data_IF_006079531192
#
_entry.id   IF_006079531192
#
_cell.length_a   1.000
_cell.length_b   1.000
_cell.length_c   1.000
_cell.angle_alpha   90.00
_cell.angle_beta   90.00
_cell.angle_gamma   90.00
#
_symmetry.space_group_name_H-M   'P 1'
#
loop_
_entity.id
_entity.type
_entity.pdbx_description
1 polymer ?
#
# COMPACT_ATOMS: atom_id res chain seq x y z
N UNK A 1 -24.10 32.26 -12.54
CA UNK A 1 -24.30 31.52 -11.28
C UNK A 1 -22.73 31.32 -11.03
N UNK A 2 -21.97 32.48 -10.55
CA UNK A 2 -20.59 32.50 -9.44
C UNK A 2 -20.60 31.60 -8.35
N UNK A 3 -19.72 31.03 -8.26
CA UNK A 3 -19.41 30.01 -7.08
C UNK A 3 -18.36 31.10 -6.89
N UNK A 4 -18.51 31.97 -5.45
CA UNK A 4 -17.59 32.46 -4.90
C UNK A 4 -17.01 31.66 -4.19
N UNK A 5 -15.04 32.17 -4.16
CA UNK A 5 -14.20 31.23 -3.74
C UNK A 5 -13.79 31.65 -2.64
N UNK A 6 -14.04 30.55 -1.19
CA UNK A 6 -14.13 31.07 0.26
C UNK A 6 -12.64 30.70 0.67
N UNK A 7 -11.75 31.72 0.36
CA UNK A 7 -10.55 31.72 1.33
C UNK A 7 -10.17 31.47 2.81
N UNK A 8 -9.66 30.10 2.82
CA UNK A 8 -9.59 29.72 4.34
C UNK A 8 -8.08 29.87 4.83
N UNK A 9 -7.97 30.70 5.59
CA UNK A 9 -6.72 31.33 6.01
C UNK A 9 -6.31 30.52 7.10
N UNK A 10 -5.00 30.52 6.43
CA UNK A 10 -4.20 29.50 7.40
C UNK A 10 -3.02 30.40 8.47
N UNK A 11 -3.70 30.14 9.97
CA UNK A 11 -2.86 30.99 11.15
C UNK A 11 -1.42 30.48 10.95
N UNK A 12 -0.32 30.66 11.12
CA UNK A 12 1.04 30.06 11.20
C UNK A 12 1.13 29.76 12.46
N UNK A 13 1.22 28.46 12.47
CA UNK A 13 1.76 27.44 13.49
C UNK A 13 3.29 27.89 13.92
N UNK A 14 3.57 28.54 15.42
CA UNK A 14 4.64 28.50 15.65
C UNK A 14 5.86 27.41 16.16
N UNK A 15 6.41 27.06 14.80
CA UNK A 15 7.45 26.09 15.34
C UNK A 15 8.52 26.20 16.41
N UNK A 16 8.55 26.35 17.77
CA UNK A 16 9.35 26.61 18.56
C UNK A 16 10.30 25.75 18.58
N UNK A 17 11.75 25.79 17.93
CA UNK A 17 12.87 25.22 18.08
C UNK A 17 13.55 25.26 19.57
N UNK A 18 13.17 23.78 19.98
CA UNK A 18 13.84 23.09 21.25
C UNK A 18 14.93 23.01 21.29
N UNK A 19 16.14 24.15 21.70
CA UNK A 19 17.25 23.97 22.06
C UNK A 19 17.55 23.45 23.34
N UNK A 20 17.95 22.30 23.38
CA UNK A 20 18.79 22.28 24.82
C UNK A 20 18.35 21.41 25.49
N UNK A 21 18.64 20.37 25.90
CA UNK A 21 19.32 20.06 27.18
C UNK A 21 20.55 19.13 27.61
N UNK A 22 21.85 19.67 27.94
CA UNK A 22 23.13 18.72 27.78
C UNK A 22 22.67 18.04 28.96
N UNK A 23 22.85 16.89 28.78
CA UNK A 23 22.93 16.09 30.01
C UNK A 23 24.12 16.10 30.93
N UNK A 24 23.70 16.39 32.38
CA UNK A 24 24.94 16.93 33.25
C UNK A 24 24.74 15.13 33.91
N UNK A 25 26.42 14.70 33.88
CA UNK A 25 26.85 13.33 34.24
C UNK A 25 26.95 13.79 35.71
N UNK A 26 25.80 13.89 36.92
CA UNK A 26 26.09 13.43 37.86
C UNK A 26 25.87 12.39 38.71
N UNK A 27 26.69 11.48 39.26
CA UNK A 27 26.83 10.59 40.63
C UNK A 27 27.96 9.66 40.63
N UNK A 28 28.41 9.84 41.22
CA UNK A 28 29.53 9.68 41.52
C UNK A 28 29.20 9.02 43.18
N UNK A 29 28.60 7.87 42.97
CA UNK A 29 28.33 7.28 44.25
C UNK A 29 29.28 6.08 44.23
N UNK A 30 30.91 5.97 44.78
CA UNK A 30 31.06 4.73 45.06
C UNK A 30 30.74 4.54 46.76
N UNK A 31 30.58 2.87 46.31
CA UNK A 31 29.59 2.01 47.49
C UNK A 31 29.90 1.07 47.00
N UNK A 32 30.32 0.00 47.60
CA UNK A 32 31.16 -1.18 47.36
C UNK A 32 29.62 -2.36 47.64
N UNK A 33 28.62 -2.58 46.49
CA UNK A 33 27.67 -3.09 46.52
C UNK A 33 28.37 -5.00 45.83
N UNK A 34 27.92 -5.66 46.57
CA UNK A 34 28.15 -6.92 45.93
C UNK A 34 27.78 -7.70 44.56
N UNK A 35 29.11 -8.33 44.42
CA UNK A 35 29.14 -8.42 42.93
C UNK A 35 27.62 -9.13 41.85
N UNK A 36 26.92 -10.17 43.01
CA UNK A 36 26.07 -10.57 42.55
C UNK A 36 24.78 -9.64 42.30
N UNK A 37 25.01 -8.81 42.70
CA UNK A 37 23.73 -7.39 42.34
C UNK A 37 23.80 -6.20 41.09
N UNK A 38 25.37 -6.72 40.76
CA UNK A 38 25.63 -6.01 39.71
C UNK A 38 24.94 -6.94 38.42
N UNK A 39 25.06 -8.04 38.69
CA UNK A 39 24.80 -8.59 37.43
C UNK A 39 23.40 -8.60 36.84
N UNK A 40 22.74 -9.21 37.91
CA UNK A 40 20.99 -9.08 37.89
C UNK A 40 20.40 -7.69 37.51
N UNK A 41 21.51 -6.24 37.46
CA UNK A 41 20.82 -5.13 37.08
C UNK A 41 21.50 -4.67 35.76
N UNK A 42 22.53 -5.44 35.36
CA UNK A 42 22.79 -5.71 33.96
C UNK A 42 22.00 -6.02 33.37
N UNK A 43 21.95 -7.03 33.39
CA UNK A 43 20.64 -8.26 32.73
C UNK A 43 18.80 -8.06 32.01
N UNK A 44 18.75 -6.46 33.84
CA UNK A 44 17.20 -6.41 33.40
C UNK A 44 17.45 -4.77 32.72
N UNK A 45 18.78 -4.37 32.66
CA UNK A 45 18.74 -2.87 31.82
C UNK A 45 19.09 -3.24 30.46
N UNK A 46 19.78 -4.63 30.16
CA UNK A 46 19.83 -4.94 28.62
C UNK A 46 18.73 -5.37 28.19
N UNK A 47 17.75 -6.28 29.27
CA UNK A 47 16.33 -6.83 28.88
C UNK A 47 15.42 -5.80 28.45
N UNK A 48 15.02 -4.89 29.50
CA UNK A 48 14.61 -3.35 29.44
C UNK A 48 14.55 -2.61 27.90
N UNK A 49 16.16 -2.58 27.04
CA UNK A 49 16.90 -2.10 25.91
C UNK A 49 16.62 -2.53 25.08
N UNK A 50 16.20 -4.25 25.10
CA UNK A 50 15.73 -4.79 23.73
C UNK A 50 14.56 -4.67 24.05
N UNK A 51 13.84 -4.69 24.74
CA UNK A 51 12.17 -4.21 24.84
C UNK A 51 11.82 -3.17 24.43
N UNK A 52 12.65 -1.97 24.72
CA UNK A 52 12.08 -0.63 24.13
C UNK A 52 12.91 -0.57 22.76
N UNK A 53 13.76 -0.99 22.69
CA UNK A 53 14.50 -1.03 20.92
C UNK A 53 13.39 -1.93 20.04
N UNK A 54 12.69 -2.89 20.11
CA UNK A 54 11.27 -3.51 19.91
C UNK A 54 10.30 -2.94 19.44
N UNK A 55 10.08 -1.69 20.40
CA UNK A 55 8.93 -1.01 20.28
C UNK A 55 9.07 0.27 19.36
N UNK A 56 10.50 0.99 19.41
CA UNK A 56 10.74 1.96 18.72
C UNK A 56 10.85 1.71 16.88
N UNK A 57 10.63 0.73 17.11
CA UNK A 57 11.44 0.02 15.67
C UNK A 57 9.71 0.01 14.30
N UNK A 58 8.52 0.24 15.37
CA UNK A 58 6.97 -0.01 14.94
C UNK A 58 6.23 1.25 14.29
N UNK A 59 7.26 2.81 14.69
CA UNK A 59 6.44 3.58 14.10
C UNK A 59 6.75 4.13 12.70
N UNK A 60 7.66 2.73 12.08
CA UNK A 60 8.15 3.62 10.74
C UNK A 60 7.70 2.94 8.93
N UNK A 61 6.23 2.59 9.39
CA UNK A 61 5.74 1.76 8.31
C UNK A 61 4.54 2.91 7.50
N UNK A 62 4.45 4.14 8.00
CA UNK A 62 3.34 4.88 7.19
C UNK A 62 4.12 6.44 7.23
N UNK A 63 5.36 6.73 6.63
CA UNK A 63 5.48 8.14 6.52
C UNK A 63 4.80 8.83 5.38
N UNK A 64 3.72 9.19 5.44
CA UNK A 64 3.28 9.69 4.58
C UNK A 64 3.75 10.94 4.04
N UNK A 65 4.34 10.89 3.60
CA UNK A 65 5.53 11.95 3.32
C UNK A 65 4.57 12.99 1.87
N UNK A 66 4.38 14.05 2.31
CA UNK A 66 4.13 15.15 1.78
C UNK A 66 4.28 15.85 0.76
N UNK A 67 4.12 14.87 -0.54
CA UNK A 67 4.95 15.54 -1.72
C UNK A 67 5.84 17.04 -2.03
N UNK A 68 6.70 16.99 -2.20
CA UNK A 68 7.05 18.52 -2.68
C UNK A 68 6.38 19.17 -3.07
N UNK A 69 6.42 20.83 -2.56
CA UNK A 69 5.77 22.22 -3.52
C UNK A 69 5.81 21.86 -4.89
N UNK A 70 4.33 21.37 -5.16
CA UNK A 70 3.88 21.22 -6.41
C UNK A 70 4.13 20.23 -7.26
N UNK A 71 4.04 19.11 -6.96
CA UNK A 71 3.93 17.74 -6.97
C UNK A 71 2.87 17.26 -6.68
N UNK A 72 1.43 16.51 -7.35
CA UNK A 72 -0.01 16.11 -7.55
C UNK A 72 0.26 14.71 -7.26
N UNK A 73 -0.23 13.97 -6.59
CA UNK A 73 -0.20 12.94 -6.00
C UNK A 73 -1.47 11.80 -6.86
N UNK A 74 -2.20 12.92 -7.95
CA UNK A 74 -2.73 12.48 -8.89
C UNK A 74 -1.87 12.63 -10.47
N UNK A 75 -1.88 11.46 -11.09
CA UNK A 75 -1.55 11.50 -12.66
C UNK A 75 -2.57 11.56 -13.52
N UNK A 76 -2.24 12.84 -13.71
CA UNK A 76 -3.49 13.40 -14.78
C UNK A 76 -3.26 12.96 -15.65
N UNK A 77 -3.57 11.78 -16.77
CA UNK A 77 -3.14 11.17 -17.75
C UNK A 77 -4.80 11.24 -18.63
N UNK A 78 -4.73 11.97 -20.01
CA UNK A 78 -5.50 11.78 -20.61
C UNK A 78 -5.88 10.47 -21.03
N UNK A 79 -6.79 10.03 -20.62
CA UNK A 79 -7.02 8.36 -20.81
C UNK A 79 -8.44 8.46 -21.65
N UNK A 80 -8.08 7.56 -22.63
CA UNK A 80 -9.13 7.00 -24.01
C UNK A 80 -10.09 6.20 -23.30
N UNK A 81 -11.21 6.07 -23.80
CA UNK A 81 -12.31 4.87 -23.50
C UNK A 81 -12.53 4.06 -24.28
N UNK A 82 -12.09 2.42 -24.03
CA UNK A 82 -12.57 1.94 -24.59
C UNK A 82 -13.51 0.57 -24.10
N UNK A 83 -13.93 0.14 -25.18
CA UNK A 83 -15.25 -1.04 -24.79
C UNK A 83 -13.96 -2.64 -24.95
N UNK A 84 -14.64 -3.24 -23.48
CA UNK A 84 -14.15 -4.49 -22.98
C UNK A 84 -15.25 -5.95 -22.45
N UNK A 85 -15.17 -6.75 -23.08
CA UNK A 85 -15.96 -8.23 -22.55
C UNK A 85 -15.34 -8.62 -21.24
N UNK A 86 -16.12 -9.25 -20.54
CA UNK A 86 -15.43 -9.80 -19.43
C UNK A 86 -15.77 -11.32 -19.05
N UNK A 87 -14.47 -11.84 -19.53
CA UNK A 87 -14.70 -13.41 -20.20
C UNK A 87 -13.74 -14.16 -18.66
N UNK A 88 -14.44 -15.65 -18.50
CA UNK A 88 -13.77 -16.09 -17.80
C UNK A 88 -12.12 -16.86 -18.35
N UNK A 89 -11.60 -16.85 -17.52
CA UNK A 89 -9.87 -17.03 -18.18
C UNK A 89 -9.52 -18.42 -17.52
N UNK A 90 -8.59 -19.22 -18.42
CA UNK A 90 -8.30 -20.09 -18.44
C UNK A 90 -6.74 -19.86 -17.79
N UNK A 91 -6.28 -18.71 -17.68
CA UNK A 91 -5.12 -18.21 -16.65
C UNK A 91 -4.97 -17.63 -15.51
N UNK A 92 -4.48 -17.35 -14.86
CA UNK A 92 -4.88 -16.88 -13.44
C UNK A 92 -4.99 -17.76 -12.13
N UNK A 93 -4.74 -19.23 -12.41
CA UNK A 93 -4.85 -19.97 -11.33
C UNK A 93 -4.27 -19.76 -9.82
N UNK A 94 -5.23 -20.13 -9.27
CA UNK A 94 -4.59 -20.09 -7.25
C UNK A 94 -3.08 -20.39 -7.16
N UNK A 95 -2.82 -21.77 -7.64
CA UNK A 95 -1.63 -22.55 -7.85
C UNK A 95 -0.81 -22.84 -8.63
N UNK A 96 0.70 -23.05 -8.44
CA UNK A 96 1.32 -23.71 -9.58
C UNK A 96 2.22 -22.57 -10.43
N UNK A 97 3.57 -23.46 -10.53
CA UNK A 97 4.95 -22.60 -11.43
C UNK A 97 4.19 -21.87 -12.39
N UNK A 98 3.38 -21.67 -13.55
CA UNK A 98 2.59 -21.15 -14.09
C UNK A 98 1.87 -19.93 -13.37
N UNK A 99 0.98 -20.80 -12.12
CA UNK A 99 0.50 -18.98 -11.91
C UNK A 99 1.53 -18.39 -11.38
N UNK A 100 2.20 -18.70 -10.54
CA UNK A 100 2.95 -17.80 -10.08
C UNK A 100 3.77 -16.62 -11.23
N UNK A 101 4.08 -17.65 -12.65
CA UNK A 101 4.43 -16.57 -13.02
C UNK A 101 3.99 -16.01 -14.12
N UNK A 102 2.40 -16.43 -14.07
CA UNK A 102 0.90 -15.29 -14.93
C UNK A 102 0.78 -13.68 -14.10
N UNK A 103 1.29 -14.47 -12.80
CA UNK A 103 0.56 -13.35 -11.65
C UNK A 103 2.19 -12.52 -11.59
N UNK A 104 3.00 -12.96 -11.68
CA UNK A 104 4.04 -11.70 -11.55
C UNK A 104 4.08 -10.77 -12.89
N UNK A 105 3.52 -11.52 -14.01
CA UNK A 105 3.62 -10.58 -15.43
C UNK A 105 2.68 -9.68 -15.49
N UNK A 106 1.70 -9.73 -14.26
CA UNK A 106 0.64 -9.12 -14.43
C UNK A 106 1.25 -7.33 -13.74
N UNK A 107 2.06 -7.12 -13.15
CA UNK A 107 3.41 -6.02 -12.36
C UNK A 107 4.16 -5.83 -14.02
N UNK A 108 3.66 -4.36 -13.97
CA UNK A 108 4.18 -3.09 -14.38
C UNK A 108 5.78 -2.90 -14.37
N UNK A 109 6.34 -2.89 -15.73
CA UNK A 109 7.65 -2.51 -15.22
C UNK A 109 8.10 -1.51 -14.47
N UNK A 110 9.39 -1.77 -13.43
CA UNK A 110 10.12 -1.28 -11.91
C UNK A 110 8.71 -1.33 -10.69
N UNK A 111 7.75 -2.42 -10.94
CA UNK A 111 6.52 -2.54 -9.74
C UNK A 111 5.95 -1.62 -9.96
N UNK A 112 5.39 -0.74 -10.71
CA UNK A 112 4.56 0.36 -11.53
C UNK A 112 4.90 1.38 -10.31
N UNK A 113 6.24 1.61 -10.27
CA UNK A 113 6.60 3.08 -9.44
C UNK A 113 6.99 3.92 -10.77
N UNK A 114 6.59 4.97 -10.59
CA UNK A 114 7.39 6.19 -11.62
C UNK A 114 7.65 7.29 -11.03
N UNK A 115 9.01 8.16 -11.54
CA UNK A 115 9.40 9.25 -10.71
C UNK A 115 8.99 10.47 -11.50
N UNK A 116 8.61 11.32 -10.52
CA UNK A 116 7.88 12.41 -11.30
C UNK A 116 7.97 14.00 -10.85
N UNK A 117 8.13 14.98 -11.35
CA UNK A 117 8.45 16.64 -10.79
C UNK A 117 9.81 16.65 -11.17
N UNK A 118 10.28 17.78 -11.22
CA UNK A 118 11.90 18.51 -10.77
C UNK A 118 12.86 17.29 -9.51
N UNK A 119 12.47 17.00 -8.71
CA UNK A 119 13.08 16.10 -7.42
C UNK A 119 12.92 14.45 -7.34
N UNK A 120 12.24 14.20 -8.80
CA UNK A 120 11.91 12.99 -9.06
C UNK A 120 11.89 11.68 -8.16
N UNK A 121 10.39 12.52 -7.05
CA UNK A 121 9.78 11.72 -6.69
C UNK A 121 9.15 10.46 -6.90
N UNK A 122 9.20 9.18 -6.11
CA UNK A 122 8.70 8.12 -6.49
C UNK A 122 7.10 7.93 -6.18
N UNK A 123 6.32 7.58 -7.25
CA UNK A 123 4.97 7.36 -6.85
C UNK A 123 4.95 6.18 -7.35
N UNK A 124 3.88 5.12 -6.38
CA UNK A 124 3.58 3.67 -6.78
C UNK A 124 2.01 4.32 -7.64
N UNK A 125 1.59 3.30 -8.70
CA UNK A 125 0.56 3.58 -9.15
C UNK A 125 -0.62 2.91 -8.40
N UNK A 126 -1.74 3.61 -7.92
CA UNK A 126 -3.21 2.79 -7.23
C UNK A 126 -3.70 1.17 -8.17
N UNK A 127 -3.49 1.36 -9.40
CA UNK A 127 -3.53 0.18 -10.51
C UNK A 127 -2.30 -0.97 -10.05
N UNK A 128 -0.68 -0.83 -9.70
CA UNK A 128 -0.05 -1.84 -9.47
C UNK A 128 -0.08 -2.32 -8.34
N UNK A 129 -0.39 -1.17 -7.54
CA UNK A 129 -0.55 -1.84 -5.76
C UNK A 129 -1.66 -2.40 -5.54
N UNK A 130 -3.02 -2.01 -6.10
CA UNK A 130 -4.30 -3.37 -6.37
C UNK A 130 -3.91 -4.51 -6.94
N UNK A 131 -3.04 -4.69 -7.83
CA UNK A 131 -2.77 -5.83 -8.33
C UNK A 131 -1.72 -6.30 -7.68
N UNK A 132 -0.36 -6.23 -6.72
CA UNK A 132 0.06 -6.39 -5.92
C UNK A 132 -0.33 -7.28 -4.92
N UNK A 133 -0.80 -6.22 -4.53
CA UNK A 133 -2.16 -6.60 -3.03
C UNK A 133 -3.18 -7.75 -3.42
N UNK A 134 -3.27 -8.06 -4.93
CA UNK A 134 -4.17 -9.47 -5.53
C UNK A 134 -3.46 -10.33 -5.40
N UNK A 135 -2.18 -10.53 -5.48
CA UNK A 135 -1.14 -11.97 -5.34
C UNK A 135 -0.71 -11.71 -4.10
N UNK A 136 -0.50 -10.73 -3.14
CA UNK A 136 -0.55 -11.29 -1.86
C UNK A 136 -1.41 -11.99 -1.15
N UNK A 137 -2.38 -11.38 -1.66
CA UNK A 137 -3.77 -12.26 -0.87
C UNK A 137 -3.85 -13.91 -1.69
N UNK A 138 -4.13 -14.07 -2.72
CA UNK A 138 -3.64 -15.23 -3.42
C UNK A 138 -2.36 -16.29 -2.81
N UNK A 139 -1.45 -15.64 -2.49
CA UNK A 139 -0.37 -16.63 -1.89
C UNK A 139 -0.68 -16.91 -0.66
N UNK A 140 -1.31 -16.12 0.46
CA UNK A 140 -1.69 -15.82 1.70
C UNK A 140 -2.45 -16.86 1.37
N UNK A 141 -3.33 -17.43 1.14
CA UNK A 141 -4.68 -17.87 0.73
C UNK A 141 -3.98 -19.46 0.66
N UNK A 142 -3.18 -19.65 -0.86
CA UNK A 142 -2.62 -20.72 -0.56
C UNK A 142 -1.73 -21.67 0.28
N UNK A 143 -0.77 -20.55 0.79
CA UNK A 143 0.11 -21.14 1.94
C UNK A 143 -1.32 -21.48 3.16
N UNK A 144 -2.20 -20.73 3.11
CA UNK A 144 -3.14 -21.39 4.25
C UNK A 144 -3.70 -22.84 3.82
N UNK A 145 -4.37 -23.17 2.50
CA UNK A 145 -4.99 -24.44 1.69
C UNK A 145 -4.10 -25.37 1.95
N UNK A 146 -2.85 -24.79 1.95
CA UNK A 146 -1.39 -25.92 2.02
C UNK A 146 -0.90 -26.27 3.54
N UNK A 147 -1.40 -25.19 4.87
CA UNK A 147 -0.91 -25.32 5.72
C UNK A 147 0.43 -24.98 5.96
N UNK A 148 1.03 -24.07 5.14
CA UNK A 148 2.34 -23.67 5.07
C UNK A 148 2.51 -22.25 5.33
N UNK A 149 1.62 -21.52 6.18
CA UNK A 149 1.24 -20.42 6.56
C UNK A 149 2.69 -20.40 7.70
N UNK A 150 3.53 -19.96 7.86
CA UNK A 150 4.40 -19.34 8.84
C UNK A 150 4.05 -18.37 10.37
N UNK A 151 2.65 -17.90 9.64
CA UNK A 151 2.50 -17.24 11.29
C UNK A 151 1.99 -17.73 12.19
N UNK A 152 2.09 -17.64 12.87
CA UNK A 152 1.42 -17.67 14.55
C UNK A 152 -0.03 -18.46 14.05
N UNK A 153 -0.27 -19.83 14.55
CA UNK A 153 -1.68 -20.50 14.71
C UNK A 153 -2.07 -20.49 13.28
N UNK A 154 -1.39 -20.09 12.20
CA UNK A 154 -2.08 -20.33 11.16
C UNK A 154 -2.86 -19.58 10.56
N UNK A 155 -2.46 -18.09 11.11
CA UNK A 155 -3.14 -16.66 11.00
C UNK A 155 -3.28 -16.37 9.68
N UNK A 156 -4.09 -15.27 9.08
CA UNK A 156 -3.69 -15.06 7.78
C UNK A 156 -2.57 -13.45 8.03
N UNK A 157 -1.91 -13.69 7.27
CA UNK A 157 -1.11 -12.50 7.25
C UNK A 157 -1.49 -11.22 7.54
N UNK A 158 -0.64 -10.33 8.46
CA UNK A 158 -0.93 -9.29 8.44
C UNK A 158 -0.64 -8.35 7.24
N UNK A 159 0.09 -8.82 6.07
CA UNK A 159 0.44 -8.49 5.04
C UNK A 159 -0.85 -8.44 3.99
N UNK A 160 -1.30 -9.62 4.38
CA UNK A 160 -2.81 -9.68 3.35
C UNK A 160 -3.78 -8.75 4.24
N UNK A 161 -3.54 -9.41 5.01
CA UNK A 161 -4.55 -8.48 6.10
C UNK A 161 -4.95 -6.67 5.55
N UNK A 162 -3.96 -6.45 5.28
CA UNK A 162 -3.41 -4.54 5.03
C UNK A 162 -3.80 -4.91 3.57
N UNK A 163 -3.87 -5.69 2.37
CA UNK A 163 -3.91 -5.81 1.16
C UNK A 163 -5.48 -6.11 1.17
N UNK A 164 -6.37 -6.47 1.96
CA UNK A 164 -7.38 -7.07 1.94
C UNK A 164 -7.96 -5.65 2.39
N UNK A 165 -7.60 -4.80 3.04
CA UNK A 165 -8.45 -3.56 3.33
C UNK A 165 -8.51 -2.78 2.40
N UNK A 166 -7.21 -2.57 1.87
CA UNK A 166 -6.80 -2.11 0.80
C UNK A 166 -7.66 -2.48 -0.47
N UNK A 167 -7.62 -3.45 -0.79
CA UNK A 167 -8.89 -3.42 -2.22
C UNK A 167 -10.03 -3.42 -1.55
N UNK A 168 -10.60 -3.61 -0.48
CA UNK A 168 -12.40 -3.13 -0.05
C UNK A 168 -12.52 -2.10 -0.65
N UNK A 169 -11.24 -0.78 0.13
CA UNK A 169 -11.29 0.55 0.15
C UNK A 169 -11.94 1.09 -1.13
N UNK A 170 -10.71 0.55 -2.44
CA UNK A 170 -10.80 0.79 -3.97
C UNK A 170 -11.98 -0.02 -4.57
N UNK A 171 -12.56 -0.78 -4.06
CA UNK A 171 -13.55 -1.42 -4.34
C UNK A 171 -14.98 -0.24 -4.19
N UNK A 172 -14.80 -0.02 -3.43
CA UNK A 172 -16.02 1.22 -2.66
C UNK A 172 -15.78 2.31 -3.33
N UNK A 173 -14.75 2.49 -3.00
CA UNK A 173 -14.43 4.21 -3.99
C UNK A 173 -14.92 4.42 -5.77
N UNK A 174 -14.37 3.01 -6.37
CA UNK A 174 -13.86 3.59 -7.86
C UNK A 174 -14.90 2.00 -8.17
N UNK A 175 -16.31 1.29 -7.48
CA UNK A 175 -16.76 0.03 -8.05
C UNK A 175 -17.53 0.50 -9.33
N UNK A 176 -17.55 -0.46 -10.07
CA UNK A 176 -18.60 -0.01 -11.56
C UNK A 176 -20.19 0.17 -10.72
N UNK A 177 -20.82 1.40 -11.42
CA UNK A 177 -22.24 1.55 -10.87
C UNK A 177 -23.15 1.47 -11.99
N UNK A 178 -22.47 0.50 -13.21
CA UNK A 178 -23.39 0.01 -13.99
C UNK A 178 -24.58 -1.02 -14.00
N UNK A 179 -25.80 -0.96 -14.15
CA UNK A 179 -27.02 -1.23 -13.79
C UNK A 179 -26.78 -2.43 -15.24
N UNK A 180 -27.11 -4.07 -13.92
CA UNK A 180 -27.42 -5.23 -14.92
C UNK A 180 -28.66 -5.26 -15.59
N UNK A 181 -28.28 -5.66 -16.97
CA UNK A 181 -29.60 -5.71 -18.04
C UNK A 181 -30.31 -6.70 -17.28
N UNK A 182 -32.26 -6.63 -17.57
CA UNK A 182 -32.36 -7.58 -17.29
C UNK A 182 -32.87 -8.41 -18.61
N UNK A 183 -32.98 -9.56 -18.91
CA UNK A 183 -33.14 -10.54 -19.75
C UNK A 183 -34.10 -10.98 -19.75
N UNK A 184 -34.76 -11.29 -18.81
CA UNK A 184 -36.20 -12.03 -18.25
C UNK A 184 -37.20 -11.27 -17.62
N UNK A 185 -37.62 -10.25 -17.95
CA UNK A 185 -38.73 -9.80 -16.68
C UNK A 185 -39.97 -10.57 -16.28
N UNK A 186 -40.04 -11.01 -16.81
CA UNK A 186 -41.33 -11.87 -16.76
C UNK A 186 -41.08 -13.32 -16.40
N UNK A 187 -40.26 -14.05 -16.63
CA UNK A 187 -39.80 -15.37 -15.82
C UNK A 187 -39.00 -15.30 -14.92
N UNK A 188 -37.47 -15.96 -14.84
CA UNK A 188 -36.60 -15.97 -13.69
C UNK A 188 -36.47 -14.72 -13.35
N UNK A 189 -36.23 -13.44 -13.31
CA UNK A 189 -36.26 -12.35 -12.91
C UNK A 189 -34.22 -12.58 -13.34
N UNK A 190 -33.75 -13.23 -14.27
CA UNK A 190 -32.33 -13.04 -14.81
C UNK A 190 -32.37 -11.65 -15.42
N UNK A 191 -31.12 -11.67 -14.99
CA UNK A 191 -29.84 -10.46 -15.27
C UNK A 191 -28.46 -10.74 -15.91
N UNK A 192 -28.35 -9.70 -17.24
CA UNK A 192 -26.90 -9.75 -17.92
C UNK A 192 -26.08 -9.22 -17.14
N UNK A 193 -25.59 -10.21 -16.13
CA UNK A 193 -24.38 -9.43 -14.94
C UNK A 193 -22.96 -9.46 -16.07
N UNK A 194 -22.96 -10.46 -16.88
CA UNK A 194 -21.79 -10.23 -18.46
C UNK A 194 -22.33 -9.42 -19.88
N UNK A 195 -21.75 -8.14 -19.71
CA UNK A 195 -21.40 -7.36 -21.02
C UNK A 195 -20.46 -6.54 -21.00
N UNK A 196 -20.77 -5.92 -22.34
CA UNK A 196 -19.62 -5.08 -22.72
C UNK A 196 -19.48 -3.98 -21.70
N UNK A 197 -17.97 -3.95 -21.01
CA UNK A 197 -17.71 -2.53 -20.56
C UNK A 197 -17.47 -1.30 -21.20
N UNK A 198 -17.56 -0.68 -20.47
CA UNK A 198 -16.94 1.08 -21.12
C UNK A 198 -15.38 1.08 -20.06
N UNK A 199 -14.38 1.01 -20.16
CA UNK A 199 -13.51 1.07 -19.57
C UNK A 199 -12.62 2.14 -19.67
N UNK A 200 -11.64 2.16 -19.18
CA UNK A 200 -10.40 3.34 -19.19
C UNK A 200 -9.10 2.90 -19.85
N UNK A 201 -8.43 3.08 -21.04
CA UNK A 201 -7.49 2.84 -21.97
C UNK A 201 -6.35 2.53 -20.72
N UNK A 202 -5.90 1.44 -20.32
CA UNK A 202 -4.99 1.28 -19.37
C UNK A 202 -3.39 0.81 -19.92
N UNK A 203 -3.62 0.51 -20.94
CA UNK A 203 -2.15 0.88 -22.25
C UNK A 203 -1.90 1.95 -22.13
N UNK A 204 -2.43 2.90 -22.17
CA UNK A 204 -1.99 4.39 -22.52
C UNK A 204 -1.18 4.72 -21.27
N UNK A 205 -1.55 4.11 -19.85
CA UNK A 205 -1.01 4.31 -18.46
C UNK A 205 0.34 3.82 -18.99
N UNK A 206 0.50 1.79 -19.10
CA UNK A 206 1.64 1.66 -19.59
C UNK A 206 2.61 2.08 -20.32
N UNK A 207 2.30 2.69 -21.36
CA UNK A 207 3.22 3.15 -22.33
C UNK A 207 3.50 4.54 -21.92
N UNK A 208 2.69 5.29 -21.15
CA UNK A 208 3.28 6.73 -20.36
C UNK A 208 4.53 6.47 -18.98
N UNK A 209 4.06 5.02 -18.49
CA UNK A 209 4.87 4.63 -17.98
C UNK A 209 6.43 4.54 -18.32
N UNK A 210 6.38 3.78 -19.02
CA UNK A 210 7.72 3.52 -20.25
C UNK A 210 8.16 4.76 -20.56
N UNK A 211 7.75 5.53 -21.19
CA UNK A 211 7.87 6.90 -21.61
C UNK A 211 8.92 8.02 -19.86
N UNK A 212 8.19 8.04 -18.73
CA UNK A 212 8.95 8.45 -17.96
C UNK A 212 10.07 7.51 -17.26
N UNK A 213 9.97 6.38 -17.69
CA UNK A 213 11.62 5.66 -17.04
C UNK A 213 12.44 5.75 -17.74
N UNK A 214 12.18 5.73 -19.29
CA UNK A 214 13.18 6.22 -20.32
C UNK A 214 13.66 7.48 -19.80
N UNK A 215 13.34 8.72 -20.13
CA UNK A 215 13.78 10.33 -19.74
C UNK A 215 13.88 9.78 -18.38
N UNK A 216 14.19 9.06 -17.56
CA UNK A 216 15.09 9.46 -16.13
C UNK A 216 16.15 8.09 -16.25
N UNK A 217 16.62 7.51 -17.06
CA UNK A 217 17.41 6.90 -17.14
C UNK A 217 18.75 7.42 -17.68
#
# INVERSE_FOLDING_TARGET
MAVEKAAIERRPMNVGSKKGKRQISICGLSSPLIPSMQRAMALLCAGLALAVGSLAQQENMFSFSIPAEGVSPVWDLPLDTVLMDVHNTDNYDLNGTLADAQWAALMPPNRGIVELGPHREKFMLSMAHQLQCLDVIRQDYVAGWEGRRTTPNGEVSARAHHCLNYIRQMVLCRGDRRLEQVVDPFGAHAVQVRGTQTCKDWTQVLDSMAEVQRVSA
#
